data_IF_664215604853
#
_entry.id   IF_664215604853
#
_cell.length_a   1.000
_cell.length_b   1.000
_cell.length_c   1.000
_cell.angle_alpha   90.00
_cell.angle_beta   90.00
_cell.angle_gamma   90.00
#
_symmetry.space_group_name_H-M   'P 1'
#
loop_
_entity.id
_entity.type
_entity.pdbx_description
1 polymer ?
#
# COMPACT_ATOMS: atom_id res chain seq x y z
N UNK A 1 14.13 -40.93 2.24
CA UNK A 1 13.06 -40.97 2.17
C UNK A 1 13.02 -39.39 1.83
N UNK A 2 12.00 -39.36 0.47
CA UNK A 2 11.45 -38.18 0.08
C UNK A 2 10.21 -37.93 0.70
N UNK A 3 10.10 -37.29 1.66
CA UNK A 3 9.42 -36.46 2.50
C UNK A 3 7.79 -36.45 0.91
N UNK A 4 6.98 -37.38 0.80
CA UNK A 4 5.54 -36.49 -0.14
C UNK A 4 4.90 -35.37 0.82
N UNK A 5 5.79 -34.28 -0.23
CA UNK A 5 5.13 -32.76 0.37
C UNK A 5 4.05 -32.58 0.05
N UNK A 6 2.65 -32.09 1.02
CA UNK A 6 1.38 -32.21 0.73
C UNK A 6 1.05 -30.63 -0.29
N UNK A 7 0.49 -31.10 -1.39
CA UNK A 7 0.37 -29.74 -2.32
C UNK A 7 -1.14 -30.15 -2.57
N UNK A 8 -0.99 -29.01 -3.44
CA UNK A 8 -2.54 -28.97 -4.68
C UNK A 8 -1.97 -28.95 -5.72
N UNK A 9 -2.48 -29.89 -6.62
CA UNK A 9 -2.47 -29.94 -8.05
C UNK A 9 -3.30 -29.89 -8.58
N UNK A 10 -2.92 -29.01 -9.70
CA UNK A 10 -3.92 -28.41 -10.85
C UNK A 10 -3.61 -29.30 -12.46
N UNK A 11 -4.28 -29.06 -12.84
CA UNK A 11 -4.08 -29.40 -14.78
C UNK A 11 -5.30 -28.64 -15.65
N UNK A 12 -4.47 -27.50 -15.70
CA UNK A 12 -5.83 -27.21 -17.30
C UNK A 12 -6.05 -28.27 -18.51
N UNK A 13 -7.22 -28.27 -18.38
CA UNK A 13 -7.78 -29.25 -19.16
C UNK A 13 -7.07 -29.18 -20.68
N UNK A 14 -7.52 -27.38 -21.30
CA UNK A 14 -7.06 -26.77 -22.50
C UNK A 14 -5.68 -26.64 -23.04
N UNK A 15 -5.10 -26.32 -21.90
CA UNK A 15 -3.36 -25.79 -22.23
C UNK A 15 -2.74 -26.63 -22.26
N UNK A 16 -2.93 -27.78 -21.29
CA UNK A 16 -2.26 -28.57 -20.42
C UNK A 16 -0.99 -28.10 -19.68
N UNK A 17 -1.21 -26.98 -19.04
CA UNK A 17 -0.36 -26.47 -17.71
C UNK A 17 -0.66 -27.02 -16.73
N UNK A 18 0.76 -27.58 -15.90
CA UNK A 18 0.60 -28.44 -15.13
C UNK A 18 0.75 -26.83 -14.16
N UNK A 19 0.14 -27.17 -12.70
CA UNK A 19 0.59 -26.34 -11.58
C UNK A 19 0.60 -27.25 -10.39
N UNK A 20 1.47 -27.32 -9.50
CA UNK A 20 2.34 -27.96 -8.21
C UNK A 20 2.56 -27.11 -7.30
N UNK A 21 1.25 -27.15 -6.10
CA UNK A 21 1.80 -25.95 -5.12
C UNK A 21 1.82 -26.69 -3.72
N UNK A 22 3.23 -26.91 -3.71
CA UNK A 22 3.37 -27.45 -2.27
C UNK A 22 2.98 -26.51 -0.96
N UNK A 23 2.17 -26.78 0.21
CA UNK A 23 1.34 -26.15 1.45
C UNK A 23 2.74 -25.41 1.72
N UNK A 24 3.87 -25.33 1.34
CA UNK A 24 4.96 -24.05 2.08
C UNK A 24 4.55 -23.03 1.00
N UNK A 25 4.04 -22.96 0.42
CA UNK A 25 3.84 -21.77 -0.77
C UNK A 25 2.65 -20.51 -0.07
N UNK A 26 1.89 -21.25 0.62
CA UNK A 26 0.45 -20.59 1.20
C UNK A 26 0.87 -20.03 2.71
N UNK A 27 2.07 -19.64 2.61
CA UNK A 27 2.79 -19.15 4.26
C UNK A 27 3.66 -17.56 3.68
N UNK A 28 3.44 -16.93 4.70
CA UNK A 28 4.29 -15.39 4.04
C UNK A 28 5.41 -15.50 4.26
N UNK A 29 5.93 -14.98 3.72
CA UNK A 29 7.40 -15.71 3.09
C UNK A 29 8.38 -14.70 4.22
N UNK A 30 9.47 -15.10 4.56
CA UNK A 30 10.53 -14.66 5.40
C UNK A 30 11.62 -14.06 4.99
N UNK A 31 11.94 -14.00 4.20
CA UNK A 31 12.93 -13.16 3.47
C UNK A 31 12.79 -13.23 1.63
N UNK A 32 13.96 -12.41 1.24
CA UNK A 32 13.41 -11.77 -0.24
C UNK A 32 13.27 -12.88 -0.80
N UNK A 33 14.30 -14.28 -0.64
CA UNK A 33 14.20 -15.24 -1.72
C UNK A 33 13.01 -16.13 -1.78
N UNK A 34 12.25 -16.37 -0.36
CA UNK A 34 10.84 -16.90 -0.66
C UNK A 34 10.07 -16.00 -1.07
N UNK A 35 10.01 -14.52 -1.03
CA UNK A 35 9.15 -13.52 -1.67
C UNK A 35 9.34 -13.71 -3.47
N UNK A 36 10.52 -13.73 -4.27
CA UNK A 36 10.72 -14.06 -5.38
C UNK A 36 10.09 -14.86 -6.00
N UNK A 37 10.11 -16.12 -5.21
CA UNK A 37 9.67 -17.57 -5.49
C UNK A 37 8.06 -17.43 -5.56
N UNK A 38 7.34 -16.95 -4.56
CA UNK A 38 5.99 -16.48 -4.44
C UNK A 38 5.00 -15.60 -5.62
N UNK A 39 6.21 -14.61 -5.60
CA UNK A 39 5.73 -13.58 -6.60
C UNK A 39 5.76 -14.66 -8.02
N UNK A 40 6.72 -15.18 -8.37
CA UNK A 40 6.74 -16.16 -9.67
C UNK A 40 5.61 -16.92 -9.73
N UNK A 41 5.08 -17.53 -8.73
CA UNK A 41 3.62 -18.35 -8.73
C UNK A 41 2.88 -17.93 -8.57
N UNK A 42 2.42 -16.46 -8.25
CA UNK A 42 1.71 -15.72 -8.38
C UNK A 42 1.37 -14.96 -9.79
N UNK A 43 3.02 -14.82 -10.56
CA UNK A 43 2.23 -14.44 -11.62
C UNK A 43 1.87 -15.47 -12.74
N UNK A 44 2.31 -16.55 -12.65
CA UNK A 44 2.06 -17.53 -13.64
C UNK A 44 0.33 -17.86 -13.01
N UNK A 45 0.05 -18.21 -11.97
CA UNK A 45 -0.95 -17.98 -11.57
C UNK A 45 -2.41 -16.83 -12.16
N UNK A 46 -1.88 -15.64 -12.27
CA UNK A 46 -2.33 -14.70 -12.51
C UNK A 46 -2.41 -14.69 -14.25
N UNK A 47 -1.57 -15.48 -14.98
CA UNK A 47 -1.81 -15.46 -17.02
C UNK A 47 -2.69 -16.86 -16.69
N UNK A 48 -2.54 -17.88 -16.06
CA UNK A 48 -3.59 -18.74 -16.23
C UNK A 48 -4.90 -18.54 -15.44
N UNK A 49 -5.03 -17.89 -14.92
CA UNK A 49 -6.87 -17.39 -13.95
C UNK A 49 -7.27 -16.27 -14.93
N UNK A 50 -6.85 -15.24 -15.41
CA UNK A 50 -6.96 -14.20 -16.41
C UNK A 50 -8.32 -13.86 -15.43
N UNK A 51 -9.29 -13.13 -16.33
CA UNK A 51 -10.63 -12.48 -15.62
C UNK A 51 -11.48 -13.57 -15.23
N UNK A 52 -11.18 -14.82 -14.74
CA UNK A 52 -11.71 -15.71 -14.59
C UNK A 52 -11.65 -15.79 -12.82
N UNK A 53 -13.02 -15.04 -11.96
CA UNK A 53 -12.58 -14.79 -10.84
C UNK A 53 -13.20 -16.44 -9.90
N UNK A 54 -14.03 -17.43 -11.03
CA UNK A 54 -14.59 -18.72 -10.60
C UNK A 54 -13.59 -19.98 -10.92
N UNK A 55 -12.32 -19.20 -11.11
CA UNK A 55 -11.31 -20.19 -11.46
C UNK A 55 -10.59 -20.94 -10.12
N UNK A 56 -10.56 -22.39 -10.31
CA UNK A 56 -10.68 -23.59 -8.87
C UNK A 56 -8.73 -23.05 -8.21
N UNK A 57 -8.44 -22.15 -8.53
CA UNK A 57 -7.10 -21.63 -8.34
C UNK A 57 -7.03 -20.09 -8.09
N UNK A 58 -8.57 -19.91 -7.94
CA UNK A 58 -8.06 -18.05 -7.45
C UNK A 58 -8.01 -18.11 -6.21
N UNK A 59 -8.63 -18.80 -5.03
CA UNK A 59 -8.19 -18.77 -3.86
C UNK A 59 -6.76 -19.01 -3.79
N UNK A 60 -6.39 -19.84 -4.10
CA UNK A 60 -4.75 -20.06 -4.23
C UNK A 60 -3.97 -18.98 -4.29
N UNK A 61 -4.32 -18.09 -5.35
CA UNK A 61 -3.72 -17.11 -6.01
C UNK A 61 -3.94 -15.76 -4.77
N UNK A 62 -4.55 -15.69 -4.36
CA UNK A 62 -5.95 -14.87 -3.46
C UNK A 62 -4.84 -14.83 -2.09
N UNK A 63 -4.58 -15.66 -1.46
CA UNK A 63 -3.67 -16.53 -0.31
C UNK A 63 -2.39 -16.27 -0.79
N UNK A 64 -2.07 -16.33 -1.78
CA UNK A 64 -0.70 -15.91 -2.15
C UNK A 64 -0.26 -14.41 -1.81
N UNK A 65 -1.56 -13.93 -2.80
CA UNK A 65 -0.90 -12.18 -2.80
C UNK A 65 -1.27 -11.90 -1.53
N UNK A 66 -2.35 -12.21 -0.78
CA UNK A 66 -2.54 -11.81 0.96
C UNK A 66 -0.95 -11.33 1.56
N UNK A 67 -0.58 -12.62 1.32
CA UNK A 67 0.71 -12.94 1.75
C UNK A 67 2.10 -12.42 1.79
N UNK A 68 2.32 -11.96 0.27
CA UNK A 68 3.15 -11.37 -0.51
C UNK A 68 3.07 -9.83 0.13
N UNK A 69 2.03 -9.36 -0.03
CA UNK A 69 1.57 -8.06 0.53
C UNK A 69 1.27 -7.85 2.45
N UNK A 70 0.86 -8.82 2.57
CA UNK A 70 1.92 -8.84 4.40
C UNK A 70 3.28 -8.49 4.34
N UNK A 71 3.98 -9.37 3.62
CA UNK A 71 5.39 -9.36 3.79
C UNK A 71 6.05 -7.65 3.17
N UNK A 72 5.36 -7.24 2.60
CA UNK A 72 5.48 -5.91 1.65
C UNK A 72 5.65 -4.99 2.85
N UNK A 73 4.15 -4.79 3.65
CA UNK A 73 3.74 -4.42 4.42
C UNK A 73 4.55 -4.21 5.87
N UNK A 74 5.58 -4.90 5.99
CA UNK A 74 5.89 -5.12 7.15
C UNK A 74 7.79 -4.72 6.30
N UNK A 75 7.96 -4.61 5.57
CA UNK A 75 9.69 -4.74 5.06
C UNK A 75 9.97 -3.60 4.55
N UNK A 76 8.84 -2.71 3.53
CA UNK A 76 8.73 -1.70 2.62
C UNK A 76 7.35 -0.79 3.04
N UNK A 77 8.32 0.54 4.10
CA UNK A 77 6.92 1.00 4.29
C UNK A 77 6.31 1.88 3.18
N UNK A 78 4.29 2.09 3.14
CA UNK A 78 3.83 2.56 2.34
C UNK A 78 4.51 4.05 1.59
N UNK A 79 4.71 4.23 0.17
CA UNK A 79 5.01 5.43 -0.25
C UNK A 79 4.61 6.93 0.62
N UNK A 80 5.80 7.59 1.31
CA UNK A 80 5.32 9.06 2.18
C UNK A 80 5.05 8.29 3.26
N UNK A 81 5.45 6.92 3.79
CA UNK A 81 5.41 6.86 5.08
C UNK A 81 6.49 7.86 6.05
N UNK A 82 7.10 8.27 5.36
CA UNK A 82 8.89 9.80 6.30
C UNK A 82 8.02 11.20 5.94
N UNK A 83 6.87 11.11 5.14
CA UNK A 83 6.61 12.13 4.61
C UNK A 83 5.04 12.47 5.67
N UNK A 84 5.55 13.33 6.71
CA UNK A 84 4.26 13.71 7.76
C UNK A 84 3.55 15.18 7.02
N UNK A 85 2.61 15.69 7.56
CA UNK A 85 1.81 16.37 6.95
C UNK A 85 2.27 17.43 6.72
N UNK A 86 3.14 18.16 7.21
CA UNK A 86 3.67 19.47 7.29
C UNK A 86 4.13 19.68 6.45
N UNK A 87 4.86 18.37 5.28
CA UNK A 87 5.73 18.09 4.26
C UNK A 87 4.84 18.27 3.48
N UNK A 88 4.31 17.75 3.35
CA UNK A 88 2.74 17.70 2.19
C UNK A 88 2.66 19.37 2.18
N UNK A 89 1.78 19.90 3.19
CA UNK A 89 1.57 21.50 3.27
C UNK A 89 2.63 21.79 2.83
N UNK A 90 4.05 22.04 3.12
CA UNK A 90 5.44 23.06 2.46
C UNK A 90 5.53 22.39 1.29
N UNK A 91 5.33 21.25 0.78
CA UNK A 91 4.98 21.07 -1.07
C UNK A 91 3.84 21.09 -1.53
N UNK A 92 2.86 21.85 -0.61
CA UNK A 92 1.68 22.52 -1.72
C UNK A 92 1.79 23.84 -1.96
N UNK A 93 2.09 24.49 -0.57
CA UNK A 93 2.37 26.32 -0.52
C UNK A 93 3.70 26.18 -1.94
N UNK A 94 4.49 25.64 -1.77
CA UNK A 94 5.83 25.53 -2.86
C UNK A 94 5.66 25.54 -4.01
N UNK A 95 4.47 24.65 -4.67
CA UNK A 95 4.23 24.42 -5.58
C UNK A 95 2.66 24.96 -6.76
N UNK A 96 2.27 25.81 -5.81
CA UNK A 96 0.90 26.69 -5.40
C UNK A 96 1.61 28.31 -5.58
N UNK A 97 3.09 28.70 -5.43
CA UNK A 97 3.51 29.65 -4.92
C UNK A 97 2.87 30.43 -3.78
N UNK A 98 2.16 29.80 -3.01
CA UNK A 98 1.71 30.05 -1.49
C UNK A 98 2.88 30.56 -0.39
N UNK A 99 2.52 31.81 0.58
CA UNK A 99 3.31 32.22 0.94
C UNK A 99 2.39 31.47 2.75
N UNK A 100 3.03 31.62 3.98
CA UNK A 100 2.27 31.60 5.13
C UNK A 100 0.87 32.17 4.80
N UNK A 101 1.35 33.65 4.75
CA UNK A 101 -0.30 34.63 4.83
C UNK A 101 -1.03 34.06 4.38
N UNK A 102 -1.39 33.70 3.22
CA UNK A 102 -1.91 32.83 2.54
C UNK A 102 -2.69 31.66 3.02
N UNK A 103 -2.63 31.00 4.42
CA UNK A 103 -3.18 30.50 4.93
C UNK A 103 -3.38 30.50 6.46
N UNK A 104 -3.31 31.75 6.50
CA UNK A 104 -3.62 32.84 7.90
C UNK A 104 -5.42 32.64 7.96
N UNK A 105 -5.99 33.10 7.29
CA UNK A 105 -7.29 32.53 7.29
C UNK A 105 -7.69 31.31 7.79
N UNK A 106 -6.79 30.42 7.87
CA UNK A 106 -7.18 28.88 8.22
C UNK A 106 -6.58 28.57 9.54
N UNK A 107 -5.93 28.97 10.05
CA UNK A 107 -5.05 29.53 10.97
C UNK A 107 -5.39 30.41 12.27
N UNK A 108 -5.97 31.50 12.10
CA UNK A 108 -6.55 32.21 12.99
C UNK A 108 -4.79 33.82 12.90
N UNK A 109 -4.50 33.31 11.50
CA UNK A 109 -3.41 34.31 11.68
C UNK A 109 -2.01 33.97 11.80
N UNK A 110 -0.59 34.40 10.66
CA UNK A 110 0.21 34.07 10.09
C UNK A 110 1.27 33.55 11.19
N UNK A 111 1.32 33.89 12.11
CA UNK A 111 2.23 33.29 13.63
C UNK A 111 1.59 32.18 13.54
N UNK A 112 0.24 31.60 13.48
CA UNK A 112 -0.14 30.42 14.03
C UNK A 112 0.21 29.13 12.57
N UNK A 113 0.13 29.68 11.31
CA UNK A 113 0.45 29.09 10.34
C UNK A 113 1.91 28.65 10.85
N UNK A 114 3.02 29.56 11.10
CA UNK A 114 4.20 29.25 10.75
C UNK A 114 4.63 28.50 12.63
N UNK A 115 3.79 28.42 13.61
CA UNK A 115 3.78 27.61 14.67
C UNK A 115 3.40 26.32 14.19
N UNK A 116 2.33 25.94 13.20
CA UNK A 116 2.21 24.83 12.96
C UNK A 116 3.35 24.45 11.51
N UNK A 117 4.00 25.16 10.70
CA UNK A 117 4.68 24.21 9.55
C UNK A 117 6.35 24.00 10.33
N UNK A 118 6.64 24.52 11.74
CA UNK A 118 7.58 24.25 12.76
C UNK A 118 7.42 23.16 13.75
N UNK A 119 5.99 22.39 13.59
CA UNK A 119 5.56 21.04 14.43
C UNK A 119 4.95 21.95 16.11
N UNK A 120 4.86 22.85 16.43
CA UNK A 120 4.81 23.39 17.53
C UNK A 120 3.54 22.84 17.86
N UNK A 121 2.36 23.26 17.02
CA UNK A 121 1.26 22.96 17.23
C UNK A 121 0.66 21.61 16.24
N UNK A 122 -0.50 20.70 16.65
CA UNK A 122 -1.08 19.92 15.55
C UNK A 122 -2.29 20.94 14.96
N UNK A 123 -2.50 19.93 14.07
CA UNK A 123 -3.99 20.80 13.29
C UNK A 123 -4.96 20.43 14.10
N UNK A 124 -6.27 21.39 14.10
CA UNK A 124 -7.19 20.73 14.53
C UNK A 124 -8.56 20.28 13.47
N UNK A 125 -9.27 19.32 13.91
CA UNK A 125 -10.63 19.23 12.78
C UNK A 125 -10.88 19.88 12.15
N UNK A 126 -11.01 20.84 12.12
CA UNK A 126 -11.60 22.44 11.33
C UNK A 126 -10.69 22.81 10.27
N UNK A 127 -9.43 23.05 10.70
CA UNK A 127 -8.00 23.32 10.26
C UNK A 127 -8.11 21.87 8.61
N UNK A 128 -7.98 20.74 9.47
CA UNK A 128 -8.10 19.43 8.17
C UNK A 128 -8.68 19.87 7.18
N UNK A 129 -10.22 20.44 7.58
CA UNK A 129 -11.53 20.43 6.75
C UNK A 129 -11.25 21.78 6.07
N UNK A 130 -10.89 22.68 6.02
CA UNK A 130 -10.80 23.99 5.58
C UNK A 130 -8.96 23.25 4.57
N UNK A 131 -8.10 23.27 4.92
CA UNK A 131 -6.97 22.47 4.27
C UNK A 131 -7.36 21.55 2.97
N UNK A 132 -8.21 20.21 3.61
CA UNK A 132 -8.57 19.49 2.02
C UNK A 132 -9.35 20.48 1.28
N UNK A 133 -10.27 21.32 1.75
CA UNK A 133 -10.95 22.52 1.35
C UNK A 133 -10.21 23.15 0.25
N UNK A 134 -9.22 23.44 0.84
CA UNK A 134 -8.10 24.78 -0.43
C UNK A 134 -7.18 23.89 -1.66
N UNK A 135 -6.73 22.77 -1.10
CA UNK A 135 -5.53 21.92 -1.60
C UNK A 135 -6.54 20.78 -2.24
N UNK A 136 -7.86 20.04 -2.25
CA UNK A 136 -8.09 19.25 -2.99
C UNK A 136 -7.48 18.08 -2.32
N UNK A 137 -7.12 17.77 -1.94
CA UNK A 137 -6.30 16.59 -0.60
C UNK A 137 -7.15 15.98 0.37
N UNK A 138 -6.95 14.43 -0.36
CA UNK A 138 -7.77 13.50 1.06
C UNK A 138 -7.63 14.23 2.50
N UNK A 139 -8.56 13.98 3.56
CA UNK A 139 -8.40 13.83 4.69
C UNK A 139 -7.45 13.16 5.40
N UNK A 140 -7.05 12.27 4.78
CA UNK A 140 -6.22 10.87 4.84
C UNK A 140 -4.82 11.28 5.11
N UNK A 141 -4.17 12.29 4.67
CA UNK A 141 -2.91 12.94 4.46
C UNK A 141 -2.59 13.64 5.88
N UNK A 142 -3.50 13.72 7.19
CA UNK A 142 -3.04 14.53 8.25
C UNK A 142 -3.64 13.35 8.83
N UNK A 143 -4.06 12.34 8.82
CA UNK A 143 -4.70 11.50 9.85
C UNK A 143 -3.85 10.44 9.70
N UNK A 144 -2.62 9.74 10.98
CA UNK A 144 -2.07 8.65 10.78
C UNK A 144 -3.21 7.56 11.68
#
# INVERSE_FOLDING_TARGET
MSKSTLAIDYINQKTEHRFHLPIPVFKKPINDKEYSKLEKILDELIDEIRDNDKHPLALAMQIIGDNLEQYDNEHYPDIGHDVNEIDVIKYLMKSRNLHQIDLANIFGGQANVSKYLNGERPLSKKQITELKNKFGISADFFIK
#
